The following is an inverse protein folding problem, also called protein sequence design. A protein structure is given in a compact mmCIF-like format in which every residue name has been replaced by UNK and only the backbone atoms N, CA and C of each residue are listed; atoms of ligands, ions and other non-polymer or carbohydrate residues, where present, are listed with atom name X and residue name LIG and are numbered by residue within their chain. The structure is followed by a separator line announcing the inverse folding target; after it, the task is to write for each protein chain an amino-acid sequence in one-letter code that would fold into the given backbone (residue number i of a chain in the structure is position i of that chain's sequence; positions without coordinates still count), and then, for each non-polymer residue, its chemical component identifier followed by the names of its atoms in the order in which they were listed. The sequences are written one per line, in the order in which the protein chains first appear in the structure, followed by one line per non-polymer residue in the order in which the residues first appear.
data_IF_013177266879
#
_entry.id   IF_013177266879
#
_cell.length_a   1.000
_cell.length_b   1.000
_cell.length_c   1.000
_cell.angle_alpha   90.00
_cell.angle_beta   90.00
_cell.angle_gamma   90.00
#
_symmetry.space_group_name_H-M   'P 1'
#
loop_
_entity.id
_entity.type
_entity.pdbx_description
1 polymer ?
#
# COMPACT_ATOMS: atom_id res chain seq x y z
N UNK A 1 -2.06 -12.33 -7.89
CA UNK A 1 -2.18 -13.27 -6.26
C UNK A 1 -2.53 -12.11 -5.38
N UNK A 2 -3.54 -12.38 -4.61
CA UNK A 2 -4.12 -11.08 -3.74
C UNK A 2 -3.17 -11.12 -2.52
N UNK A 3 -2.91 -9.31 -2.16
CA UNK A 3 -2.51 -9.11 -0.94
C UNK A 3 -2.88 -8.07 -0.34
N UNK A 4 -2.80 -8.05 1.10
CA UNK A 4 -2.95 -7.30 1.83
C UNK A 4 -1.45 -6.67 2.84
N UNK A 5 -1.38 -5.13 3.01
CA UNK A 5 -0.73 -4.99 3.14
C UNK A 5 -1.11 -4.11 5.36
N UNK A 6 -0.22 -3.90 5.93
CA UNK A 6 -0.36 -3.62 7.29
C UNK A 6 1.17 -2.68 7.42
N UNK A 7 0.37 -1.60 8.01
CA UNK A 7 1.60 -0.80 8.21
C UNK A 7 2.00 -0.25 7.21
N UNK A 8 1.54 0.03 6.23
CA UNK A 8 2.17 0.48 4.66
C UNK A 8 2.94 1.88 4.66
N UNK A 9 3.12 2.38 5.93
CA UNK A 9 3.62 3.79 5.62
C UNK A 9 3.59 4.49 4.46
N UNK A 10 4.23 5.10 3.72
CA UNK A 10 3.97 5.63 2.29
C UNK A 10 3.66 5.06 1.33
N UNK A 11 3.71 3.69 1.29
CA UNK A 11 2.89 2.85 -0.10
C UNK A 11 4.17 1.89 -0.57
N UNK A 12 5.35 2.36 0.00
CA UNK A 12 6.82 1.68 -1.74
C UNK A 12 6.50 0.09 -1.66
N UNK A 13 6.51 -0.46 -0.28
CA UNK A 13 6.28 -2.32 -0.70
C UNK A 13 5.17 -2.44 -1.81
N UNK A 14 3.76 -1.77 -1.12
CA UNK A 14 2.80 -2.57 -2.10
C UNK A 14 2.60 -1.87 -4.05
N UNK A 15 3.53 -0.74 -4.08
CA UNK A 15 4.10 -0.25 -5.07
C UNK A 15 5.14 -1.32 -6.08
N UNK A 16 6.20 -1.96 -5.03
CA UNK A 16 6.73 -2.93 -5.40
C UNK A 16 6.04 -4.44 -6.01
N UNK A 17 4.87 -4.62 -5.11
CA UNK A 17 3.81 -5.70 -5.61
C UNK A 17 3.38 -5.41 -6.56
N UNK A 18 2.86 -4.24 -6.76
CA UNK A 18 1.84 -3.95 -7.86
C UNK A 18 2.70 -4.33 -9.49
N UNK A 19 3.98 -3.41 -9.16
CA UNK A 19 4.83 -4.12 -10.36
C UNK A 19 5.63 -5.43 -10.74
N UNK A 20 5.19 -5.82 -9.99
CA UNK A 20 5.58 -7.79 -10.12
C UNK A 20 4.01 -8.37 -10.69
N UNK A 21 3.27 -7.37 -10.49
CA UNK A 21 1.74 -8.31 -10.95
C UNK A 21 1.10 -8.96 -9.81
N UNK A 22 1.31 -8.50 -8.38
CA UNK A 22 0.32 -8.56 -7.36
C UNK A 22 -0.71 -7.64 -7.28
N UNK A 23 -2.25 -8.20 -6.68
CA UNK A 23 -2.90 -6.64 -6.71
C UNK A 23 -3.22 -7.10 -5.31
N UNK A 24 -2.66 -5.60 -5.05
CA UNK A 24 -3.05 -5.16 -3.08
C UNK A 24 -4.57 -4.68 -3.28
N UNK A 25 -5.10 -5.52 -2.76
CA UNK A 25 -6.45 -5.43 -2.12
C UNK A 25 -6.71 -4.44 -0.95
N UNK A 26 -6.06 -4.64 -0.13
CA UNK A 26 -5.89 -3.87 1.35
C UNK A 26 -4.61 -3.52 1.66
N UNK A 27 -5.09 -2.26 2.25
CA UNK A 27 -3.53 -1.35 2.85
C UNK A 27 -4.00 -0.62 3.91
N UNK A 28 -3.24 -0.57 5.42
CA UNK A 28 -3.49 0.55 6.67
C UNK A 28 -2.51 0.64 6.66
N UNK A 29 -2.45 2.00 7.31
CA UNK A 29 -1.82 2.83 8.11
C UNK A 29 -2.19 3.83 9.21
N UNK A 30 -1.33 3.78 10.20
CA UNK A 30 -1.90 4.89 11.41
C UNK A 30 -1.74 5.93 11.23
N UNK A 31 -0.48 6.26 11.26
CA UNK A 31 -0.23 7.89 10.72
C UNK A 31 -1.00 8.37 9.34
N UNK A 32 -1.31 9.23 9.65
CA UNK A 32 -2.34 10.38 9.34
C UNK A 32 -1.66 11.22 7.77
N UNK A 33 -0.36 11.12 8.32
CA UNK A 33 0.49 12.23 7.46
C UNK A 33 0.83 11.36 5.91
N UNK A 34 1.37 9.95 6.44
CA UNK A 34 2.01 9.08 5.57
C UNK A 34 0.49 8.37 4.69
N UNK A 35 -0.65 7.93 5.82
CA UNK A 35 -2.29 7.97 4.78
C UNK A 35 -2.27 8.71 3.68
N UNK A 36 -1.74 10.15 3.89
CA UNK A 36 -2.08 10.90 2.64
C UNK A 36 -1.76 10.67 1.00
N UNK A 37 -0.39 9.76 1.53
CA UNK A 37 0.13 9.63 0.16
C UNK A 37 -0.01 7.89 -0.31
N UNK A 38 -1.01 7.33 0.60
CA UNK A 38 -0.65 5.62 0.50
C UNK A 38 -1.59 5.22 -0.99
N UNK A 39 -2.67 5.86 -1.30
CA UNK A 39 -2.89 5.25 -2.46
C UNK A 39 -4.01 6.77 -3.25
N UNK A 40 -2.95 8.40 -3.55
CA UNK A 40 -3.71 9.38 -4.16
C UNK A 40 -3.91 8.64 -6.13
N UNK A 41 -5.10 8.33 -6.00
CA UNK A 41 -6.13 9.00 -7.30
C UNK A 41 -5.77 10.40 -7.64
#
# INVERSE_FOLDING_TARGET
MKVAGFFSGVGGIELGFEQVGFNVIYSNEIDKKCRKNLFKE
#
